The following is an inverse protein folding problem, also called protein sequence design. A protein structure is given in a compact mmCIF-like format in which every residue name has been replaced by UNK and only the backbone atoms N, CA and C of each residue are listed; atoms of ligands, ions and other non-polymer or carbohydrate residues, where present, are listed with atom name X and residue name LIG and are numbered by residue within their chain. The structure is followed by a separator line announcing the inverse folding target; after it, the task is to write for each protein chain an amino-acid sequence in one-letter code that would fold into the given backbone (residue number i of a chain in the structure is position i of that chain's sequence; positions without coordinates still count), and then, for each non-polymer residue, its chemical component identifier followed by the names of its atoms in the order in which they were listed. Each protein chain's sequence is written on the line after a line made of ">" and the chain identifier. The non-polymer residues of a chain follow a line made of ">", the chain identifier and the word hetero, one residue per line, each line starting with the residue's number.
data_IF_381775809593
#
_entry.id   IF_381775809593
#
_cell.length_a   1.000
_cell.length_b   1.000
_cell.length_c   1.000
_cell.angle_alpha   90.00
_cell.angle_beta   90.00
_cell.angle_gamma   90.00
#
_symmetry.space_group_name_H-M   'P 1'
#
loop_
_entity.id
_entity.type
_entity.pdbx_description
1 polymer ?
#
# COMPACT_ATOMS: atom_id res chain seq x y z
N UNK A 1 -62.76 -24.78 -28.38
CA UNK A 1 -61.19 -25.00 -27.89
C UNK A 1 -61.39 -23.11 -27.31
N UNK A 2 -61.14 -23.35 -26.01
CA UNK A 2 -60.86 -21.44 -25.75
C UNK A 2 -59.98 -21.10 -26.45
N UNK A 3 -59.81 -20.48 -26.87
CA UNK A 3 -58.33 -19.52 -27.85
C UNK A 3 -57.27 -19.10 -26.68
N UNK A 4 -56.03 -19.37 -26.94
CA UNK A 4 -55.08 -19.18 -25.95
C UNK A 4 -54.66 -17.24 -26.57
N UNK A 5 -54.63 -16.56 -25.41
CA UNK A 5 -54.38 -15.22 -25.25
C UNK A 5 -52.51 -15.16 -25.94
N UNK A 6 -51.99 -14.32 -27.14
CA UNK A 6 -50.71 -14.36 -27.24
C UNK A 6 -49.96 -13.45 -26.06
N UNK A 7 -51.18 -12.40 -25.44
CA UNK A 7 -50.41 -11.76 -24.38
C UNK A 7 -50.22 -12.26 -23.18
N UNK A 8 -50.54 -13.33 -22.68
CA UNK A 8 -50.69 -14.61 -21.94
C UNK A 8 -49.34 -15.22 -21.95
N UNK A 9 -49.18 -15.66 -23.53
CA UNK A 9 -48.47 -16.46 -23.74
C UNK A 9 -46.73 -15.41 -23.51
N UNK A 10 -46.91 -14.63 -23.82
CA UNK A 10 -45.37 -13.71 -23.94
C UNK A 10 -45.40 -13.47 -22.40
N UNK A 11 -46.47 -13.32 -21.59
CA UNK A 11 -45.69 -12.81 -20.33
C UNK A 11 -45.77 -13.86 -19.29
N UNK A 12 -46.22 -15.08 -19.90
CA UNK A 12 -45.65 -16.49 -19.61
C UNK A 12 -43.66 -17.05 -19.39
N UNK A 13 -43.48 -16.53 -21.39
CA UNK A 13 -42.39 -16.46 -21.41
C UNK A 13 -41.26 -15.28 -20.97
N UNK A 14 -41.83 -14.30 -20.87
CA UNK A 14 -41.00 -13.40 -19.95
C UNK A 14 -40.86 -13.46 -18.50
N UNK A 15 -42.09 -14.24 -17.97
CA UNK A 15 -41.51 -14.55 -16.29
C UNK A 15 -40.53 -15.80 -16.30
N UNK A 16 -40.77 -16.57 -17.12
CA UNK A 16 -39.72 -18.10 -17.10
C UNK A 16 -38.40 -17.34 -17.30
N UNK A 17 -37.80 -16.33 -18.38
CA UNK A 17 -36.95 -15.75 -18.55
C UNK A 17 -36.33 -15.02 -16.95
N UNK A 18 -36.76 -14.63 -16.44
CA UNK A 18 -36.66 -13.58 -15.52
C UNK A 18 -36.53 -14.41 -14.19
N UNK A 19 -36.97 -15.84 -14.08
CA UNK A 19 -36.32 -16.35 -13.26
C UNK A 19 -35.02 -16.87 -13.57
N UNK A 20 -34.59 -17.73 -14.48
CA UNK A 20 -33.14 -18.20 -15.18
C UNK A 20 -32.56 -17.31 -14.76
N UNK A 21 -32.77 -16.05 -15.47
CA UNK A 21 -31.74 -14.82 -15.41
C UNK A 21 -31.17 -14.71 -14.12
N UNK A 22 -32.52 -14.43 -12.99
CA UNK A 22 -32.29 -14.31 -11.43
C UNK A 22 -31.48 -15.81 -10.80
N UNK A 23 -31.58 -16.67 -11.52
CA UNK A 23 -31.11 -18.31 -11.51
C UNK A 23 -29.41 -18.37 -11.50
N UNK A 24 -29.30 -17.59 -12.41
CA UNK A 24 -28.06 -17.40 -13.29
C UNK A 24 -27.28 -16.20 -12.99
N UNK A 25 -28.19 -15.31 -12.10
CA UNK A 25 -27.79 -14.18 -12.11
C UNK A 25 -26.51 -14.25 -10.76
N UNK A 26 -25.75 -14.93 -10.22
CA UNK A 26 -24.73 -15.79 -9.31
C UNK A 26 -23.71 -14.41 -9.66
N UNK A 27 -22.80 -14.09 -8.51
CA UNK A 27 -21.43 -13.56 -9.04
C UNK A 27 -20.08 -14.37 -9.26
N UNK A 28 -19.86 -14.92 -10.40
CA UNK A 28 -18.74 -15.30 -10.63
C UNK A 28 -17.59 -14.57 -10.71
N UNK A 29 -17.02 -14.68 -9.39
CA UNK A 29 -15.49 -14.90 -8.86
C UNK A 29 -15.24 -16.14 -8.43
N UNK A 30 -15.11 -16.55 -9.95
CA UNK A 30 -13.85 -18.29 -9.75
C UNK A 30 -12.65 -17.31 -8.66
N UNK A 31 -12.58 -18.16 -7.32
CA UNK A 31 -11.16 -17.97 -6.62
C UNK A 31 -10.24 -18.91 -7.28
N UNK A 32 -9.44 -18.05 -8.19
CA UNK A 32 -8.09 -18.65 -8.63
C UNK A 32 -7.23 -19.08 -7.09
N UNK A 33 -7.67 -20.60 -6.47
CA UNK A 33 -6.22 -20.51 -5.33
C UNK A 33 -5.37 -20.07 -5.77
N UNK A 34 -4.26 -20.73 -6.38
CA UNK A 34 -3.03 -20.49 -6.43
C UNK A 34 -2.35 -20.09 -8.21
N UNK A 35 -1.99 -18.97 -8.24
CA UNK A 35 -1.89 -18.24 -9.43
C UNK A 35 -0.29 -18.54 -9.38
N UNK A 36 0.26 -19.48 -10.43
CA UNK A 36 1.43 -19.72 -10.68
C UNK A 36 1.77 -19.51 -12.54
N UNK A 37 2.33 -18.73 -11.95
CA UNK A 37 3.04 -18.04 -13.43
C UNK A 37 4.45 -17.71 -13.76
N UNK A 38 4.46 -17.45 -14.61
CA UNK A 38 6.45 -16.88 -14.91
C UNK A 38 6.38 -15.23 -14.53
N UNK A 39 5.16 -14.33 -15.18
CA UNK A 39 5.29 -13.37 -14.92
C UNK A 39 3.69 -12.30 -14.09
N UNK A 40 3.83 -11.60 -14.22
CA UNK A 40 2.83 -11.18 -13.96
C UNK A 40 3.18 -9.35 -13.72
N UNK A 41 2.51 -8.91 -15.54
CA UNK A 41 2.62 -7.36 -15.09
C UNK A 41 1.35 -6.98 -15.14
N UNK A 42 1.39 -5.56 -14.38
CA UNK A 42 -0.04 -4.84 -14.24
C UNK A 42 0.16 -3.93 -14.66
N UNK A 43 -0.27 -3.46 -15.60
CA UNK A 43 -0.09 -2.27 -16.97
C UNK A 43 -1.39 -1.08 -16.00
N UNK A 44 -1.14 0.22 -16.00
CA UNK A 44 -1.95 1.12 -16.17
C UNK A 44 -2.69 1.47 -17.25
N UNK A 45 -3.61 1.54 -17.40
CA UNK A 45 -4.47 2.11 -18.47
C UNK A 45 -5.39 3.32 -17.98
N UNK A 46 -5.07 3.98 -17.61
CA UNK A 46 -5.63 5.56 -16.92
C UNK A 46 -6.04 5.36 -15.69
N UNK A 47 -6.29 4.11 -15.37
CA UNK A 47 -7.21 3.54 -13.97
C UNK A 47 -5.96 3.48 -13.07
N UNK A 48 -4.71 3.51 -13.19
CA UNK A 48 -3.89 3.01 -12.00
C UNK A 48 -3.40 1.28 -12.27
N UNK A 49 -1.75 1.36 -12.02
CA UNK A 49 -1.71 -0.48 -12.44
C UNK A 49 -0.98 -0.49 -10.53
N UNK A 50 -1.93 -1.62 -10.03
CA UNK A 50 -1.72 -1.80 -8.84
C UNK A 50 -2.56 -3.59 -7.97
N UNK A 51 -1.65 -4.01 -7.30
CA UNK A 51 -2.07 -5.10 -6.56
C UNK A 51 -2.32 -4.53 -4.93
N UNK A 52 -3.99 -4.61 -4.76
CA UNK A 52 -4.48 -4.34 -3.65
C UNK A 52 -4.88 -5.87 -2.69
N UNK A 53 -4.37 -5.85 -1.39
CA UNK A 53 -5.11 -7.02 -0.40
C UNK A 53 -5.70 -6.05 0.55
N UNK A 54 -6.73 -6.97 0.75
CA UNK A 54 -7.85 -6.64 1.92
C UNK A 54 -7.97 -7.86 2.82
N UNK A 55 -8.63 -7.78 3.99
CA UNK A 55 -8.84 -8.72 4.95
C UNK A 55 -10.47 -9.00 4.49
N UNK A 56 -10.63 -10.12 5.65
CA UNK A 56 -11.92 -10.72 5.56
C UNK A 56 -12.98 -9.77 5.95
N UNK A 57 -12.37 -8.33 6.25
CA UNK A 57 -13.54 -7.47 6.44
C UNK A 57 -13.66 -6.58 5.26
N UNK A 58 -12.98 -6.49 4.35
CA UNK A 58 -13.09 -5.77 3.33
C UNK A 58 -11.82 -4.53 3.56
N UNK A 59 -11.32 -4.15 4.51
CA UNK A 59 -10.44 -3.45 4.38
C UNK A 59 -9.07 -3.90 3.73
N UNK A 60 -8.57 -2.35 3.50
CA UNK A 60 -6.93 -2.81 2.87
C UNK A 60 -5.86 -3.29 3.94
N UNK A 61 -4.83 -4.12 3.37
CA UNK A 61 -4.02 -4.61 4.63
C UNK A 61 -2.80 -4.20 3.38
N UNK A 62 -2.14 -4.41 2.73
CA UNK A 62 -1.44 -3.83 1.09
C UNK A 62 -1.85 -3.34 -0.02
N UNK A 63 -0.70 -2.63 -0.43
CA UNK A 63 -1.09 -2.18 -1.77
C UNK A 63 0.53 -1.58 -2.87
N UNK A 64 0.26 -2.46 -3.86
CA UNK A 64 1.53 -2.12 -4.39
C UNK A 64 1.28 -1.77 -5.49
N UNK A 65 1.96 -0.44 -6.01
CA UNK A 65 1.36 0.22 -6.83
C UNK A 65 2.64 1.72 -7.48
N UNK A 66 1.60 2.09 -8.68
CA UNK A 66 2.59 3.42 -9.30
C UNK A 66 1.61 4.48 -8.76
N UNK A 67 2.23 5.31 -8.06
CA UNK A 67 2.19 7.02 -8.05
C UNK A 67 1.66 8.00 -8.80
N UNK A 68 0.83 8.64 -9.23
CA UNK A 68 0.75 9.76 -10.39
C UNK A 68 1.91 10.47 -10.79
N UNK A 69 3.11 10.75 -10.66
CA UNK A 69 4.43 10.79 -10.45
C UNK A 69 5.21 9.45 -11.73
N UNK A 70 4.85 8.39 -11.86
CA UNK A 70 5.41 7.34 -11.85
C UNK A 70 6.37 6.84 -10.95
N UNK A 71 6.32 7.21 -9.68
CA UNK A 71 7.14 6.16 -8.82
C UNK A 71 6.27 4.91 -8.28
N UNK A 72 7.24 3.72 -7.89
CA UNK A 72 6.52 2.40 -7.43
C UNK A 72 6.90 2.54 -5.71
N UNK A 73 5.36 2.25 -5.31
CA UNK A 73 5.80 1.97 -3.74
C UNK A 73 4.83 0.85 -3.31
N UNK A 74 5.12 0.34 -1.89
CA UNK A 74 4.30 -0.42 -1.17
C UNK A 74 3.98 0.06 -0.14
N UNK A 75 2.91 0.24 0.32
CA UNK A 75 2.42 0.09 1.90
C UNK A 75 1.47 -0.52 2.38
N UNK A 76 1.41 -0.60 3.54
CA UNK A 76 1.04 -1.95 4.45
C UNK A 76 0.32 -1.15 6.01
N UNK A 77 -1.06 -1.58 6.17
CA UNK A 77 -2.28 -1.25 6.76
C UNK A 77 -2.15 -2.14 8.17
N UNK A 78 -2.46 -1.60 9.41
CA UNK A 78 -3.04 -2.41 10.10
C UNK A 78 -4.74 -3.22 10.19
N UNK A 79 -5.23 -3.84 10.88
CA UNK A 79 -6.72 -4.13 10.97
C UNK A 79 -7.81 -3.23 11.26
N UNK A 80 -7.11 -1.84 11.72
CA UNK A 80 -7.80 -0.65 11.48
C UNK A 80 -7.86 -0.02 10.31
N UNK A 81 -6.96 -0.16 9.45
CA UNK A 81 -7.04 0.35 7.92
C UNK A 81 -5.74 1.95 8.33
N UNK A 82 -5.10 1.77 9.82
CA UNK A 82 -3.99 2.73 9.83
C UNK A 82 -2.21 1.96 9.44
N UNK A 83 -1.89 2.80 8.44
CA UNK A 83 -0.83 2.66 7.83
C UNK A 83 0.44 2.31 8.55
N UNK A 84 1.08 1.16 8.17
CA UNK A 84 2.29 0.54 9.52
C UNK A 84 3.47 0.67 8.56
N UNK A 85 3.63 0.46 7.17
CA UNK A 85 4.87 0.83 6.63
C UNK A 85 4.60 1.43 5.33
N UNK A 86 4.98 2.30 4.49
CA UNK A 86 5.69 3.17 3.36
C UNK A 86 7.19 2.54 3.19
N UNK A 87 7.24 1.88 1.67
CA UNK A 87 7.96 1.61 1.29
C UNK A 87 8.24 2.31 -0.71
N UNK A 88 8.98 3.07 -1.09
CA UNK A 88 8.90 4.04 -2.28
C UNK A 88 10.27 5.08 -2.36
N UNK A 89 9.73 5.40 -3.45
CA UNK A 89 10.95 6.79 -3.72
C UNK A 89 10.12 7.82 -3.83
N UNK A 90 11.05 8.56 -3.45
CA UNK A 90 10.58 10.03 -2.67
C UNK A 90 10.38 10.64 -4.26
N UNK A 91 9.33 12.14 -4.14
CA UNK A 91 8.77 12.76 -4.90
C UNK A 91 9.55 13.83 -5.34
N UNK A 92 10.74 14.28 -4.64
CA UNK A 92 11.86 14.70 -4.62
C UNK A 92 13.35 14.02 -4.33
N UNK A 93 14.05 14.24 -6.04
CA UNK A 93 15.32 13.63 -5.30
C UNK A 93 15.36 12.41 -6.47
N UNK A 94 14.27 11.54 -6.18
CA UNK A 94 14.17 10.56 -6.38
C UNK A 94 14.63 8.92 -5.83
N UNK A 95 14.97 9.34 -4.40
CA UNK A 95 15.53 8.20 -3.45
C UNK A 95 15.01 7.33 -3.48
N UNK A 96 14.91 6.54 -3.16
CA UNK A 96 13.96 4.89 -2.27
C UNK A 96 14.40 5.60 -0.83
N UNK A 97 13.20 5.14 0.07
CA UNK A 97 12.96 5.43 1.49
C UNK A 97 12.01 4.25 1.70
N UNK A 98 12.36 4.16 3.15
CA UNK A 98 11.47 2.99 4.22
C UNK A 98 11.22 3.96 5.50
N UNK A 99 9.71 4.04 5.70
CA UNK A 99 9.42 4.71 6.83
C UNK A 99 8.42 3.92 7.50
N UNK A 100 8.59 3.34 8.83
CA UNK A 100 7.33 2.55 9.55
C UNK A 100 6.74 3.14 10.74
N UNK A 101 5.69 3.08 11.09
CA UNK A 101 4.66 3.81 11.75
C UNK A 101 4.14 2.87 12.87
N UNK A 102 3.72 3.06 14.42
CA UNK A 102 2.93 2.64 15.29
C UNK A 102 1.19 2.24 15.31
N UNK A 103 1.15 1.86 15.96
CA UNK A 103 -0.42 1.17 15.74
C UNK A 103 -1.31 2.52 16.07
N UNK A 104 -0.95 3.70 16.18
CA UNK A 104 -1.78 5.24 16.37
C UNK A 104 -1.22 5.76 14.87
N UNK A 105 -0.54 5.13 14.21
CA UNK A 105 -0.11 5.78 12.97
C UNK A 105 1.13 7.12 12.69
N UNK A 106 1.70 7.05 14.44
CA UNK A 106 2.77 8.13 14.38
C UNK A 106 4.38 7.37 13.85
N UNK A 107 4.99 7.83 13.33
CA UNK A 107 6.43 7.79 12.55
C UNK A 107 7.02 6.87 13.56
N UNK A 108 7.89 5.90 13.33
CA UNK A 108 8.82 5.53 14.48
C UNK A 108 10.24 5.21 13.71
N UNK A 109 10.50 4.93 12.26
CA UNK A 109 11.16 5.42 12.05
C UNK A 109 11.08 5.51 10.16
N UNK A 110 12.51 6.11 9.74
CA UNK A 110 12.89 6.79 8.28
C UNK A 110 14.08 5.96 8.27
N UNK A 111 14.17 5.06 6.94
CA UNK A 111 15.33 4.34 6.17
C UNK A 111 15.59 5.29 4.92
N UNK A 112 16.54 5.64 4.71
CA UNK A 112 16.42 5.82 2.99
C UNK A 112 17.88 6.90 3.05
N UNK A 113 17.59 7.00 1.63
CA UNK A 113 18.93 8.43 1.08
C UNK A 113 18.88 9.35 1.77
N UNK A 114 19.83 10.35 1.77
CA UNK A 114 19.77 11.83 2.26
C UNK A 114 20.20 12.45 0.46
N UNK A 115 18.78 13.66 0.71
CA UNK A 115 18.50 14.10 -1.01
C UNK A 115 19.91 14.89 -1.35
N UNK A 116 21.04 15.62 -0.62
CA UNK A 116 22.24 15.85 -0.80
C UNK A 116 23.42 15.01 -0.37
N UNK A 117 24.24 14.55 -1.27
CA UNK A 117 25.45 13.54 -0.94
C UNK A 117 24.84 12.13 -0.83
N UNK A 118 23.71 11.93 -1.04
CA UNK A 118 23.45 10.52 -1.74
C UNK A 118 23.81 9.17 -0.64
N UNK A 119 24.37 9.60 0.39
CA UNK A 119 24.32 8.68 1.55
C UNK A 119 23.16 8.30 2.19
N UNK A 120 22.95 7.02 2.83
CA UNK A 120 22.45 6.36 3.39
C UNK A 120 22.26 6.96 4.93
N UNK A 121 21.18 6.94 5.50
CA UNK A 121 20.94 7.10 6.82
C UNK A 121 19.40 6.23 7.46
N UNK A 122 19.56 5.94 8.78
CA UNK A 122 18.77 5.71 9.57
C UNK A 122 18.41 6.64 10.63
N UNK A 123 16.61 7.25 10.82
CA UNK A 123 16.46 8.10 11.59
C UNK A 123 14.70 7.11 12.55
N UNK A 124 15.17 7.32 14.08
CA UNK A 124 14.38 6.30 14.87
C UNK A 124 13.44 7.83 15.59
N UNK A 125 11.93 7.23 15.77
CA UNK A 125 11.21 8.76 16.62
C UNK A 125 10.62 7.88 17.60
N UNK A 126 10.17 8.57 18.78
CA UNK A 126 9.27 8.60 19.82
C UNK A 126 8.43 9.87 19.88
N UNK A 127 7.02 9.31 19.61
CA UNK A 127 6.01 10.29 19.59
C UNK A 127 6.33 11.40 18.91
N UNK A 128 6.88 11.42 17.59
CA UNK A 128 7.49 12.54 16.47
C UNK A 128 8.04 13.51 17.05
N UNK A 129 9.13 12.69 17.82
CA UNK A 129 10.61 13.43 18.50
C UNK A 129 11.30 12.49 17.96
N UNK A 130 12.50 12.89 17.20
CA UNK A 130 13.93 12.20 16.61
C UNK A 130 14.47 11.73 18.41
N UNK A 131 14.67 9.94 18.39
CA UNK A 131 15.64 9.64 19.10
C UNK A 131 16.79 8.81 18.90
N UNK A 132 17.20 8.60 17.57
CA UNK A 132 18.41 8.87 17.14
C UNK A 132 18.45 9.29 15.42
N UNK A 133 19.98 8.92 15.06
CA UNK A 133 20.26 9.38 14.33
C UNK A 133 21.69 7.75 13.91
N UNK A 134 21.60 7.30 12.35
CA UNK A 134 22.61 6.45 12.13
C UNK A 134 22.89 6.74 10.67
N UNK A 135 24.32 7.50 10.09
CA UNK A 135 24.23 7.59 9.27
C UNK A 135 25.62 8.07 8.75
N UNK A 136 26.05 8.92 7.61
CA UNK A 136 26.92 9.59 7.29
C UNK A 136 26.81 11.39 7.99
N UNK A 137 27.90 11.72 8.33
CA UNK A 137 28.36 13.18 8.91
C UNK A 137 28.43 14.01 7.07
N UNK A 138 28.48 14.84 6.97
CA UNK A 138 28.63 16.23 6.02
C UNK A 138 30.00 15.62 5.38
N UNK A 139 31.07 15.24 6.77
CA UNK A 139 32.54 14.87 6.17
C UNK A 139 32.21 13.88 5.92
N UNK A 140 31.62 12.84 5.64
CA UNK A 140 31.61 11.55 5.11
C UNK A 140 32.16 10.25 5.50
N UNK A 141 32.37 10.78 7.19
CA UNK A 141 32.79 9.74 8.54
C UNK A 141 30.84 9.09 8.88
N UNK A 142 31.13 7.55 8.70
CA UNK A 142 29.96 7.18 9.86
C UNK A 142 29.70 8.26 10.91
N UNK A 143 28.61 8.40 11.12
CA UNK A 143 27.90 8.64 12.76
C UNK A 143 26.61 8.08 13.25
N UNK A 144 26.71 7.95 14.91
CA UNK A 144 25.68 7.87 15.60
C UNK A 144 25.35 8.72 16.54
N UNK A 145 23.93 9.58 16.42
CA UNK A 145 23.64 10.84 17.27
C UNK A 145 22.06 9.79 17.83
N UNK A 146 22.44 10.38 19.62
CA UNK A 146 21.27 10.18 20.13
C UNK A 146 20.81 11.45 20.58
N UNK A 147 19.33 11.26 21.05
CA UNK A 147 18.56 12.76 21.52
C UNK A 147 17.91 12.47 22.95
N UNK A 148 17.62 13.15 23.31
CA UNK A 148 16.13 13.08 24.56
C UNK A 148 15.30 13.36 24.41
N UNK A 149 14.21 12.94 25.19
CA UNK A 149 12.97 13.46 25.25
C UNK A 149 12.63 14.83 25.02
N UNK A 150 13.59 15.90 24.73
CA UNK A 150 13.57 17.51 24.91
C UNK A 150 13.90 17.73 23.28
N UNK A 151 14.42 16.62 22.74
CA UNK A 151 15.23 16.84 21.17
C UNK A 151 16.37 17.52 21.62
N UNK A 152 17.22 17.20 22.35
CA UNK A 152 18.53 17.86 23.11
C UNK A 152 18.95 16.17 22.38
N UNK A 153 20.47 16.70 21.93
CA UNK A 153 21.89 15.74 21.72
C UNK A 153 22.16 15.38 23.04
N UNK A 154 22.54 14.09 23.26
CA UNK A 154 22.89 13.24 24.36
C UNK A 154 24.21 12.17 24.29
N UNK A 155 24.24 11.94 22.96
CA UNK A 155 25.23 11.23 22.59
C UNK A 155 25.86 11.42 21.25
N UNK A 156 27.10 11.09 21.12
CA UNK A 156 27.53 11.39 19.93
C UNK A 156 28.78 10.36 19.64
N UNK A 157 28.93 9.49 18.29
CA UNK A 157 29.87 8.46 18.18
C UNK A 157 30.45 8.63 16.84
N UNK A 158 31.45 9.36 16.52
CA UNK A 158 31.84 9.27 14.71
C UNK A 158 32.83 8.59 14.98
N UNK A 159 33.57 8.51 13.34
CA UNK A 159 34.51 7.87 13.14
C UNK A 159 35.31 9.23 12.32
N UNK A 160 36.52 9.54 12.57
CA UNK A 160 37.40 10.21 11.91
C UNK A 160 38.51 9.41 10.56
#
# INVERSE_FOLDING_TARGET
>A
MKSIDIKSVIIGVLGTILVFVSIGAKSQYEHLSDIVCNSITVLDDGTGGYIKISNSDGKQTSYLGTAENGDGFLTTFNSDGKKTTFLGTAKEGGFGFLTTFNSDGKKTTFLGTAKEGGFGFLTTFNDGKETTYLGTSEGGSGILETFNKHGVMVGYFGSN
#
